data_IF_674071770838
#
_entry.id   IF_674071770838
#
_cell.length_a   1.000
_cell.length_b   1.000
_cell.length_c   1.000
_cell.angle_alpha   90.00
_cell.angle_beta   90.00
_cell.angle_gamma   90.00
#
_symmetry.space_group_name_H-M   'P 1'
#
loop_
_entity.id
_entity.type
_entity.pdbx_description
1 polymer ?
#
# COMPACT_ATOMS: atom_id res chain seq x y z
N UNK A 1 -4.57 -27.18 12.80
CA UNK A 1 -4.51 -27.04 11.14
C UNK A 1 -4.19 -25.91 11.17
N UNK A 2 -5.38 -24.82 11.34
CA UNK A 2 -4.92 -23.39 11.01
C UNK A 2 -3.47 -22.85 11.44
N UNK A 3 -3.18 -23.58 12.90
CA UNK A 3 -1.73 -23.01 14.04
C UNK A 3 -0.87 -23.42 13.01
N UNK A 4 -1.16 -24.77 12.76
CA UNK A 4 0.14 -25.54 11.73
C UNK A 4 0.65 -25.35 10.83
N UNK A 5 -0.47 -24.93 10.09
CA UNK A 5 -0.24 -24.17 8.92
C UNK A 5 0.61 -22.65 8.60
N UNK A 6 0.09 -21.90 9.59
CA UNK A 6 0.84 -20.52 10.19
C UNK A 6 2.39 -20.73 10.63
N UNK A 7 2.17 -21.78 10.99
CA UNK A 7 3.71 -22.00 12.15
C UNK A 7 4.76 -22.55 10.85
N UNK A 8 4.06 -23.45 9.57
CA UNK A 8 4.51 -23.73 8.29
C UNK A 8 4.85 -22.65 7.22
N UNK A 9 4.27 -21.44 7.97
CA UNK A 9 4.78 -20.27 6.52
C UNK A 9 3.46 -19.57 6.29
N UNK A 10 2.63 -20.67 6.01
CA UNK A 10 1.38 -20.47 5.27
C UNK A 10 0.88 -19.04 5.55
N UNK A 11 0.53 -17.82 4.68
CA UNK A 11 0.03 -16.24 4.45
C UNK A 11 -1.13 -16.23 5.08
N UNK A 12 -1.22 -15.31 6.35
CA UNK A 12 -2.49 -15.09 6.64
C UNK A 12 -3.36 -14.50 6.05
N UNK A 13 -2.89 -13.70 5.50
CA UNK A 13 -3.20 -12.25 4.11
C UNK A 13 -4.05 -12.80 3.04
N UNK A 14 -3.71 -13.91 2.87
CA UNK A 14 -3.96 -14.61 1.57
C UNK A 14 -5.25 -14.73 0.62
N UNK A 15 -5.87 -14.11 0.02
CA UNK A 15 -7.03 -14.25 -0.32
C UNK A 15 -7.52 -15.07 -1.33
N UNK A 16 -9.20 -15.64 -1.28
CA UNK A 16 -9.41 -16.80 -2.26
C UNK A 16 -9.93 -15.89 -3.55
N UNK A 17 -9.68 -17.07 -4.62
CA UNK A 17 -10.22 -16.56 -5.88
C UNK A 17 -11.02 -15.82 -6.12
N UNK A 18 -10.92 -14.96 -6.86
CA UNK A 18 -12.28 -13.52 -7.18
C UNK A 18 -13.51 -14.89 -7.85
N UNK A 19 -14.68 -14.67 -7.34
CA UNK A 19 -15.81 -15.12 -7.74
C UNK A 19 -16.85 -13.95 -8.09
N UNK A 20 -18.15 -14.07 -8.59
CA UNK A 20 -19.26 -13.77 -9.20
C UNK A 20 -19.82 -12.99 -7.53
N UNK A 21 -20.21 -13.71 -6.61
CA UNK A 21 -20.27 -13.19 -5.48
C UNK A 21 -19.47 -12.09 -4.45
N UNK A 22 -17.49 -12.29 -4.55
CA UNK A 22 -17.23 -11.64 -4.25
C UNK A 22 -15.73 -11.42 -5.13
N UNK A 23 -15.97 -10.18 -5.85
CA UNK A 23 -15.23 -9.67 -7.20
C UNK A 23 -13.67 -9.54 -6.72
N UNK A 24 -13.41 -9.30 -5.34
CA UNK A 24 -12.12 -8.96 -4.72
C UNK A 24 -11.21 -10.35 -4.25
N UNK A 25 -12.17 -11.58 -4.04
CA UNK A 25 -11.79 -12.69 -2.92
C UNK A 25 -12.15 -12.38 -1.56
N UNK A 26 -12.00 -13.07 -0.64
CA UNK A 26 -11.84 -13.50 0.99
C UNK A 26 -11.00 -13.69 1.46
N UNK A 27 -10.59 -13.10 2.53
CA UNK A 27 -9.57 -13.27 3.41
C UNK A 27 -9.85 -14.25 3.99
N UNK A 28 -8.68 -15.10 4.72
CA UNK A 28 -8.98 -16.18 5.67
C UNK A 28 -10.11 -16.08 7.12
N UNK A 29 -9.74 -14.44 7.56
CA UNK A 29 -10.14 -13.91 8.28
C UNK A 29 -11.38 -13.50 8.32
N UNK A 30 -12.03 -12.68 6.83
CA UNK A 30 -13.43 -12.56 6.70
C UNK A 30 -14.15 -13.87 6.53
N UNK A 31 -13.89 -15.11 6.48
CA UNK A 31 -14.56 -15.95 6.00
C UNK A 31 -14.24 -16.82 7.45
N UNK A 32 -13.45 -17.24 8.48
CA UNK A 32 -13.73 -17.16 9.71
C UNK A 32 -14.59 -16.05 10.55
N UNK A 33 -14.97 -15.02 10.24
CA UNK A 33 -15.73 -14.03 10.85
C UNK A 33 -17.42 -14.49 10.53
N UNK A 34 -17.29 -14.38 9.23
CA UNK A 34 -18.65 -15.06 8.79
C UNK A 34 -19.16 -15.99 8.94
N UNK A 35 -18.66 -16.91 9.56
CA UNK A 35 -18.91 -18.19 10.22
C UNK A 35 -18.93 -18.38 11.79
N UNK A 36 -18.59 -17.20 12.50
CA UNK A 36 -19.03 -16.79 13.78
C UNK A 36 -17.66 -17.33 14.71
N UNK A 37 -16.65 -17.68 13.51
CA UNK A 37 -15.41 -17.68 14.53
C UNK A 37 -14.35 -16.77 15.04
N UNK A 38 -15.04 -15.41 15.66
CA UNK A 38 -14.52 -14.19 16.28
C UNK A 38 -13.06 -14.42 16.60
N UNK A 39 -12.45 -15.06 17.16
CA UNK A 39 -11.31 -15.68 18.36
C UNK A 39 -10.57 -15.98 16.89
N UNK A 40 -10.43 -16.54 15.93
CA UNK A 40 -10.12 -17.28 14.89
C UNK A 40 -10.02 -16.06 13.90
N UNK A 41 -10.81 -15.38 13.32
CA UNK A 41 -10.72 -14.47 12.63
C UNK A 41 -9.43 -13.22 13.28
N UNK A 42 -9.81 -12.84 15.03
CA UNK A 42 -9.02 -11.83 14.84
C UNK A 42 -7.62 -12.04 15.19
N UNK A 43 -7.34 -13.39 15.28
CA UNK A 43 -5.73 -14.29 15.02
C UNK A 43 -5.08 -13.91 13.74
N UNK A 44 -6.10 -14.48 12.84
CA UNK A 44 -5.75 -14.60 11.40
C UNK A 44 -5.55 -12.99 11.15
N UNK A 45 -6.47 -11.98 11.90
CA UNK A 45 -6.09 -10.67 11.01
C UNK A 45 -4.95 -9.89 11.74
N UNK A 46 -4.63 -10.51 13.16
CA UNK A 46 -3.40 -10.07 13.37
C UNK A 46 -1.83 -10.49 13.45
N UNK A 47 -2.31 -11.80 12.74
CA UNK A 47 -0.77 -12.44 12.02
C UNK A 47 -0.95 -12.19 10.89
N UNK A 48 -1.59 -11.62 9.97
CA UNK A 48 -1.57 -11.03 8.62
C UNK A 48 -1.33 -9.32 8.88
N UNK A 49 -1.18 -8.79 9.96
CA UNK A 49 -1.08 -7.19 9.82
C UNK A 49 0.37 -7.12 10.66
N UNK A 50 1.12 -7.97 11.42
CA UNK A 50 1.94 -8.12 11.73
C UNK A 50 3.19 -8.99 10.49
N UNK A 51 2.49 -9.47 10.01
CA UNK A 51 3.56 -10.66 9.15
C UNK A 51 3.64 -9.58 7.60
N UNK A 52 2.77 -8.37 7.23
CA UNK A 52 2.58 -7.65 6.45
C UNK A 52 3.70 -6.31 6.36
N UNK A 53 3.74 -5.88 7.91
CA UNK A 53 4.74 -5.15 8.73
C UNK A 53 5.81 -5.83 8.81
N UNK A 54 6.29 -7.13 9.19
CA UNK A 54 7.65 -7.90 8.91
C UNK A 54 8.43 -7.41 7.57
N UNK A 55 7.19 -7.83 6.16
CA UNK A 55 7.32 -7.61 5.04
C UNK A 55 7.78 -6.25 4.67
N UNK A 56 7.48 -5.34 4.66
CA UNK A 56 7.21 -4.06 4.39
C UNK A 56 8.94 -3.04 5.56
N UNK A 57 9.21 -3.72 6.74
CA UNK A 57 10.80 -3.13 7.34
C UNK A 57 11.62 -3.99 7.07
N UNK A 58 11.48 -5.52 6.58
CA UNK A 58 12.61 -5.86 5.24
C UNK A 58 13.05 -5.01 4.29
N UNK A 59 11.95 -4.66 3.88
CA UNK A 59 12.00 -3.37 2.25
C UNK A 59 12.27 -2.01 2.85
N UNK A 60 12.45 -1.27 4.26
CA UNK A 60 12.63 -0.55 4.69
C UNK A 60 13.78 -0.40 5.31
N UNK A 61 14.47 -1.71 5.66
CA UNK A 61 15.63 -1.82 6.51
C UNK A 61 17.13 -1.62 5.65
N UNK A 62 16.68 -1.17 4.15
CA UNK A 62 18.11 -1.16 3.23
C UNK A 62 17.73 0.59 3.51
N UNK A 63 17.15 1.35 4.09
CA UNK A 63 17.20 3.01 3.97
C UNK A 63 16.97 3.55 5.60
N UNK A 64 16.43 3.49 6.42
CA UNK A 64 17.25 3.79 7.79
C UNK A 64 16.81 3.04 8.75
N UNK A 65 17.53 2.97 9.94
CA UNK A 65 17.38 2.04 11.39
C UNK A 65 17.23 3.01 11.96
N UNK A 66 15.88 3.70 12.39
CA UNK A 66 15.61 4.76 13.59
C UNK A 66 15.64 4.09 14.80
N UNK A 67 16.43 4.21 15.53
CA UNK A 67 17.11 3.41 17.13
C UNK A 67 15.94 3.17 18.16
N UNK A 68 14.64 4.05 18.09
CA UNK A 68 13.64 4.18 18.89
C UNK A 68 12.66 3.37 19.02
N UNK A 69 12.65 2.19 18.24
CA UNK A 69 11.89 1.01 18.45
C UNK A 69 12.14 -0.08 20.08
N UNK A 70 13.50 0.16 20.39
CA UNK A 70 13.49 -1.00 21.27
C UNK A 70 13.36 0.17 22.63
N UNK A 71 13.45 0.89 22.99
CA UNK A 71 12.90 1.54 23.98
C UNK A 71 11.82 1.79 24.86
N UNK A 72 10.62 1.70 23.78
CA UNK A 72 8.72 1.06 23.66
C UNK A 72 8.38 0.01 24.54
N UNK A 73 9.51 -0.82 24.23
CA UNK A 73 9.48 -2.62 24.24
C UNK A 73 9.48 -2.90 25.82
N UNK A 74 10.98 -1.41 26.03
CA UNK A 74 11.62 -2.16 27.24
C UNK A 74 10.45 -1.74 28.27
N UNK A 75 10.32 -0.69 28.44
CA UNK A 75 9.36 -0.08 29.15
C UNK A 75 7.59 -0.41 29.77
N UNK A 76 7.43 -1.42 29.08
CA UNK A 76 6.49 -2.06 29.70
C UNK A 76 6.60 -3.49 29.77
N UNK A 77 7.43 -3.86 29.43
CA UNK A 77 8.06 -5.58 30.47
C UNK A 77 8.32 -5.08 31.65
N UNK A 78 9.01 -4.23 32.20
CA UNK A 78 9.16 -3.81 33.42
C UNK A 78 7.92 -3.61 34.16
N UNK A 79 6.82 -4.04 33.97
CA UNK A 79 5.63 -3.58 34.45
C UNK A 79 4.28 -4.97 34.55
N UNK A 80 5.17 -5.91 34.26
CA UNK A 80 4.69 -7.37 33.94
C UNK A 80 4.82 -8.10 35.38
N UNK A 81 5.72 -7.82 36.13
CA UNK A 81 5.93 -8.86 37.31
C UNK A 81 5.36 -8.82 38.65
N UNK A 82 3.98 -8.68 38.35
CA UNK A 82 3.17 -8.77 39.62
C UNK A 82 1.87 -9.07 39.21
N UNK A 83 2.24 -10.70 39.09
CA UNK A 83 0.57 -11.26 39.84
C UNK A 83 0.88 -12.82 39.56
N UNK A 84 1.15 -13.72 40.55
CA UNK A 84 0.79 -15.06 40.57
C UNK A 84 -0.03 -15.17 41.37
N UNK A 85 -1.16 -16.24 40.27
CA UNK A 85 -2.26 -16.73 40.46
C UNK A 85 -3.21 -15.81 39.35
N UNK A 86 -3.71 -16.27 38.11
CA UNK A 86 -4.10 -15.57 37.58
C UNK A 86 -5.18 -17.02 36.76
N UNK A 87 -6.63 -16.82 37.11
CA UNK A 87 -8.01 -17.47 36.04
C UNK A 87 -7.80 -17.24 35.00
N UNK A 88 -8.10 -18.59 34.33
CA UNK A 88 -7.48 -18.35 32.73
C UNK A 88 -8.19 -17.36 32.04
N UNK A 89 -9.65 -16.60 32.59
CA UNK A 89 -10.05 -16.20 31.39
C UNK A 89 -9.44 -14.45 32.00
N UNK A 90 -8.60 -14.12 32.64
CA UNK A 90 -7.67 -13.24 32.84
C UNK A 90 -6.04 -13.15 31.70
N UNK A 91 -5.97 -14.89 31.75
CA UNK A 91 -4.83 -14.81 30.56
C UNK A 91 -5.48 -14.63 29.16
N UNK A 92 -6.69 -15.50 29.08
CA UNK A 92 -7.02 -14.79 27.91
C UNK A 92 -7.46 -13.54 27.28
N UNK A 93 -7.46 -12.95 28.07
CA UNK A 93 -7.74 -10.94 28.07
C UNK A 93 -6.66 -10.75 28.14
N UNK A 94 -5.49 -11.35 29.01
CA UNK A 94 -3.87 -10.39 28.59
C UNK A 94 -3.66 -10.49 27.03
N UNK A 95 -3.90 -11.74 27.08
CA UNK A 95 -3.11 -12.23 25.04
C UNK A 95 -3.94 -11.20 24.36
N UNK A 96 -5.50 -11.43 24.43
CA UNK A 96 -6.06 -10.71 23.00
C UNK A 96 -5.97 -9.12 23.68
N UNK A 97 -5.82 -8.51 24.47
CA UNK A 97 -5.09 -7.09 24.38
C UNK A 97 -3.78 -6.60 24.21
N UNK A 98 -2.94 -7.85 24.13
CA UNK A 98 -1.66 -8.07 23.58
C UNK A 98 -1.97 -8.10 22.23
N UNK A 99 -2.47 -8.93 21.67
CA UNK A 99 -3.29 -9.24 19.94
C UNK A 99 -3.48 -7.47 19.57
N UNK A 100 -4.21 -6.64 20.18
CA UNK A 100 -4.86 -5.62 20.05
C UNK A 100 -3.33 -4.54 19.61
N UNK A 101 -3.01 -4.43 20.46
CA UNK A 101 -1.52 -3.96 20.52
C UNK A 101 -0.76 -3.98 19.41
N UNK A 102 -0.57 -5.06 19.54
CA UNK A 102 0.37 -5.66 17.99
C UNK A 102 -0.43 -5.27 16.84
N UNK A 103 -1.69 -5.37 16.72
CA UNK A 103 -2.98 -5.18 15.08
C UNK A 103 -2.60 -3.65 15.20
N UNK A 104 -2.74 -2.45 16.50
CA UNK A 104 -3.01 -0.99 16.30
C UNK A 104 -1.77 -0.89 15.89
N UNK A 105 -0.50 -0.93 16.56
CA UNK A 105 0.86 -0.63 16.34
C UNK A 105 1.58 -1.17 14.62
N UNK A 106 1.14 -2.56 14.25
CA UNK A 106 1.64 -2.64 12.88
C UNK A 106 0.45 -1.88 12.09
N UNK A 107 -0.87 -1.99 11.91
CA UNK A 107 -1.50 -0.84 11.12
C UNK A 107 -0.89 0.84 11.09
N UNK A 108 -0.81 0.93 12.25
CA UNK A 108 -0.27 2.39 12.29
C UNK A 108 1.01 3.04 11.46
N UNK A 109 1.44 1.34 11.65
CA UNK A 109 3.13 1.78 10.50
C UNK A 109 3.19 1.37 9.74
N UNK A 110 1.99 0.30 9.03
CA UNK A 110 2.00 0.12 7.51
C UNK A 110 1.43 1.28 6.77
N UNK A 111 0.39 2.17 7.57
CA UNK A 111 -0.30 3.03 6.90
C UNK A 111 0.75 4.19 6.70
N UNK A 112 1.78 4.59 8.10
CA UNK A 112 2.44 5.47 7.80
C UNK A 112 3.79 5.36 6.56
N UNK A 113 4.34 3.99 6.01
CA UNK A 113 4.84 3.22 5.51
C UNK A 113 4.40 3.79 4.05
N UNK A 114 3.10 3.34 4.06
CA UNK A 114 2.12 3.84 2.53
C UNK A 114 1.99 5.43 2.30
N UNK A 115 2.08 5.95 3.55
CA UNK A 115 1.95 7.53 3.36
C UNK A 115 3.33 8.14 2.99
N UNK A 116 4.42 7.73 3.72
CA UNK A 116 5.53 7.97 3.15
C UNK A 116 6.45 7.85 1.43
N UNK A 117 5.43 6.32 1.22
CA UNK A 117 5.83 6.12 -0.30
C UNK A 117 5.28 7.11 -1.14
N UNK A 118 3.85 7.36 -0.70
CA UNK A 118 3.12 8.12 -1.86
C UNK A 118 3.29 9.54 -1.58
N UNK A 119 4.04 10.00 -0.64
CA UNK A 119 4.49 11.24 -0.78
C UNK A 119 5.89 11.34 -1.50
N UNK A 120 6.86 10.51 -1.14
CA UNK A 120 7.84 10.55 -2.23
C UNK A 120 7.94 9.95 -3.62
N UNK A 121 6.71 9.01 -3.70
CA UNK A 121 6.38 9.07 -5.08
C UNK A 121 5.83 9.93 -5.89
N UNK A 122 5.18 11.03 -5.42
CA UNK A 122 4.86 12.36 -5.30
C UNK A 122 6.38 13.26 -5.74
N UNK A 123 6.90 13.52 -4.98
CA UNK A 123 8.13 14.31 -5.11
C UNK A 123 9.15 13.75 -6.11
N UNK A 124 8.98 12.45 -6.37
CA UNK A 124 9.96 11.86 -7.32
C UNK A 124 9.31 12.41 -9.07
N UNK A 125 8.08 12.56 -9.06
CA UNK A 125 7.14 12.86 -10.11
C UNK A 125 7.54 14.63 -10.57
N UNK A 126 7.41 15.18 -9.18
CA UNK A 126 7.66 16.88 -9.15
C UNK A 126 8.87 16.94 -9.65
N UNK A 127 9.55 16.71 -8.88
CA UNK A 127 11.06 16.36 -9.35
C UNK A 127 11.10 16.01 -10.59
N UNK A 128 10.79 14.59 -11.08
CA UNK A 128 10.73 14.09 -12.92
C UNK A 128 10.49 14.95 -13.83
N UNK A 129 9.54 15.87 -13.71
CA UNK A 129 9.32 17.29 -14.29
C UNK A 129 9.95 18.27 -14.06
N UNK A 130 10.61 18.43 -13.24
CA UNK A 130 11.53 19.01 -13.36
C UNK A 130 13.21 18.66 -12.89
N UNK A 131 13.36 17.69 -13.54
CA UNK A 131 14.37 16.95 -13.89
C UNK A 131 14.59 16.27 -15.40
N UNK A 132 12.96 16.68 -16.16
CA UNK A 132 13.69 16.72 -17.33
C UNK A 132 14.04 18.43 -17.62
N UNK A 133 15.11 18.71 -16.85
CA UNK A 133 16.34 20.12 -16.73
C UNK A 133 15.14 20.84 -15.66
N UNK A 134 16.06 21.10 -14.56
CA UNK A 134 16.05 22.46 -14.27
C UNK A 134 16.20 23.06 -15.46
N UNK A 135 14.98 24.55 -15.47
CA UNK A 135 15.42 25.53 -15.93
C UNK A 135 16.43 25.13 -17.52
N UNK A 136 17.22 25.05 -17.17
CA UNK A 136 18.70 24.18 -17.66
C UNK A 136 19.70 23.61 -17.72
N UNK A 137 19.06 22.67 -16.82
CA UNK A 137 19.63 21.25 -16.84
C UNK A 137 21.01 20.68 -16.74
N UNK A 138 21.39 21.41 -15.29
CA UNK A 138 22.93 21.34 -15.04
C UNK A 138 23.45 21.08 -13.71
N UNK A 139 23.58 19.37 -13.18
CA UNK A 139 24.22 18.74 -12.04
C UNK A 139 25.30 20.17 -11.47
N UNK A 140 25.01 19.64 -10.27
CA UNK A 140 26.12 20.67 -9.39
C UNK A 140 27.35 20.03 -9.47
N UNK A 141 27.81 18.74 -10.07
CA UNK A 141 28.83 18.32 -10.50
C UNK A 141 29.38 18.56 -11.96
N UNK A 142 28.44 19.45 -12.51
CA UNK A 142 28.97 20.28 -14.19
C UNK A 142 29.47 21.21 -13.45
N UNK A 143 29.53 21.92 -12.86
CA UNK A 143 29.65 23.16 -12.49
C UNK A 143 31.28 23.25 -12.33
N UNK A 144 31.98 22.48 -11.98
CA UNK A 144 33.12 22.20 -11.56
C UNK A 144 34.36 21.99 -12.88
N UNK A 145 33.39 21.34 -13.72
CA UNK A 145 34.03 20.72 -15.07
C UNK A 145 33.54 21.91 -16.05
N UNK A 146 32.53 23.15 -16.42
CA UNK A 146 32.34 24.03 -16.62
C UNK A 146 33.88 25.49 -16.55
N UNK A 147 33.46 25.25 -14.97
CA UNK A 147 34.40 26.74 -14.64
C UNK A 147 36.27 26.30 -14.63
N UNK A 148 36.48 24.98 -15.21
CA UNK A 148 37.48 24.61 -15.76
C UNK A 148 37.83 25.03 -16.88
N UNK A 149 37.02 24.40 -18.01
CA UNK A 149 36.88 24.63 -19.36
C UNK A 149 36.60 25.97 -19.96
N UNK A 150 36.24 27.03 -19.07
CA UNK A 150 35.80 28.34 -19.33
C UNK A 150 37.44 28.97 -19.50
N UNK A 151 38.22 28.74 -18.09
CA UNK A 151 39.35 29.15 -17.76
C UNK A 151 40.57 29.33 -19.14
N UNK A 152 40.36 28.28 -20.18
CA UNK A 152 41.19 27.86 -21.15
C UNK A 152 40.62 28.72 -22.33
N UNK A 153 39.65 28.93 -22.52
CA UNK A 153 38.95 29.63 -23.75
C UNK A 153 38.85 31.30 -24.21
N UNK A 154 39.11 31.88 -22.66
CA UNK A 154 38.76 33.10 -22.81
C UNK A 154 40.49 33.97 -22.67
N UNK A 155 40.70 34.03 -24.17
CA UNK A 155 41.58 34.93 -24.22
C UNK A 155 41.14 36.47 -25.06
N UNK A 156 40.15 36.51 -25.64
CA UNK A 156 40.16 37.89 -26.68
C UNK A 156 38.43 38.71 -25.98
N UNK A 157 38.98 39.60 -25.77
CA UNK A 157 37.52 40.52 -25.41
C UNK A 157 36.31 41.04 -26.28
N UNK A 158 36.93 40.56 -27.75
CA UNK A 158 35.72 41.06 -29.21
C UNK A 158 35.24 39.54 -28.79
N UNK A 159 34.88 38.34 -27.95
CA UNK A 159 34.06 37.59 -28.32
C UNK A 159 32.91 37.52 -27.18
N UNK A 160 33.12 38.10 -26.22
CA UNK A 160 32.20 38.52 -25.27
C UNK A 160 31.18 39.04 -25.41
N UNK A 161 31.18 40.27 -26.49
CA UNK A 161 29.82 40.83 -26.95
C UNK A 161 29.27 40.37 -27.99
N UNK A 162 29.88 39.44 -28.34
CA UNK A 162 29.38 38.34 -29.49
C UNK A 162 28.48 37.11 -28.82
N UNK A 163 28.98 36.55 -27.35
CA UNK A 163 28.92 36.08 -26.68
C UNK A 163 27.38 36.45 -26.22
N UNK A 164 27.37 37.65 -25.45
CA UNK A 164 26.05 38.06 -24.77
C UNK A 164 25.08 38.88 -25.32
N UNK A 165 25.77 39.37 -26.85
CA UNK A 165 24.05 39.76 -27.39
C UNK A 165 23.49 38.18 -28.12
N UNK A 166 24.10 37.01 -28.07
CA UNK A 166 23.54 35.99 -28.56
C UNK A 166 22.68 35.56 -27.29
N UNK A 167 23.00 35.23 -26.10
CA UNK A 167 22.34 35.03 -24.86
C UNK A 167 21.37 36.15 -24.38
N UNK A 168 21.26 37.18 -24.98
CA UNK A 168 20.36 38.36 -24.79
C UNK A 168 19.24 38.06 -25.94
N UNK A 169 19.71 37.52 -27.10
CA UNK A 169 18.41 37.78 -27.80
C UNK A 169 18.05 36.05 -27.51
N UNK A 170 18.45 35.25 -27.46
CA UNK A 170 17.96 33.72 -26.76
C UNK A 170 17.11 34.54 -25.52
N UNK A 171 17.24 35.01 -24.61
CA UNK A 171 16.34 35.21 -23.35
C UNK A 171 15.13 36.31 -23.79
N UNK A 172 15.54 37.45 -24.70
CA UNK A 172 14.48 38.24 -25.40
C UNK A 172 13.39 37.27 -26.03
N UNK A 173 13.65 36.44 -26.78
CA UNK A 173 12.61 35.19 -27.55
C UNK A 173 12.25 34.68 -26.66
N UNK A 174 12.69 33.95 -26.18
CA UNK A 174 12.26 32.79 -24.78
C UNK A 174 11.02 33.63 -23.67
N UNK A 175 11.37 35.36 -23.89
CA UNK A 175 10.30 36.07 -22.88
C UNK A 175 9.38 35.99 -23.27
N UNK A 176 9.57 36.56 -24.55
CA UNK A 176 8.19 37.13 -25.71
C UNK A 176 7.45 35.45 -25.71
N UNK A 177 7.70 34.33 -25.81
CA UNK A 177 7.00 33.06 -26.31
C UNK A 177 6.87 32.86 -24.73
N UNK A 178 7.20 32.97 -23.17
CA UNK A 178 6.34 32.49 -22.07
C UNK A 178 5.38 33.44 -21.70
N UNK A 179 5.05 34.90 -22.13
CA UNK A 179 4.46 35.69 -22.53
C UNK A 179 3.09 35.36 -22.99
N UNK A 180 3.14 35.22 -24.44
CA UNK A 180 2.50 34.65 -25.48
C UNK A 180 1.57 33.32 -25.05
N UNK A 181 2.66 32.28 -24.53
CA UNK A 181 2.18 31.12 -23.81
C UNK A 181 0.86 31.41 -22.73
N UNK A 182 1.37 32.43 -21.62
CA UNK A 182 0.27 32.76 -20.65
C UNK A 182 -1.22 33.53 -20.81
N UNK A 183 -0.88 34.67 -22.18
CA UNK A 183 -1.77 34.91 -22.81
C UNK A 183 -2.58 34.14 -23.68
N UNK A 184 -2.00 33.17 -24.25
CA UNK A 184 -2.93 32.34 -25.24
C UNK A 184 -3.54 31.46 -24.17
N UNK A 185 -3.13 30.80 -22.93
CA UNK A 185 -3.83 29.93 -21.65
C UNK A 185 -5.32 30.44 -21.90
N UNK A 186 -4.98 31.89 -21.12
CA UNK A 186 -6.30 32.81 -20.45
C UNK A 186 -7.17 33.00 -21.57
N UNK A 187 -7.15 33.26 -22.70
CA UNK A 187 -7.99 33.55 -24.07
C UNK A 187 -8.44 32.13 -23.86
N UNK A 188 -7.70 30.96 -24.30
CA UNK A 188 -8.97 29.58 -24.36
C UNK A 188 -9.08 29.57 -23.31
N UNK A 189 -8.75 29.43 -21.88
CA UNK A 189 -9.86 29.34 -20.79
C UNK A 189 -11.14 30.44 -20.87
N UNK A 190 -11.24 31.58 -21.70
CA UNK A 190 -11.94 32.27 -21.96
C UNK A 190 -13.16 32.20 -22.90
N UNK A 191 -12.73 31.56 -24.26
CA UNK A 191 -13.45 30.83 -25.22
C UNK A 191 -13.77 29.64 -24.68
N UNK A 192 -13.50 28.92 -24.00
CA UNK A 192 -13.66 27.40 -23.71
C UNK A 192 -15.36 27.59 -22.70
N UNK A 193 -15.07 28.88 -21.68
CA UNK A 193 -15.81 29.22 -20.75
C UNK A 193 -17.46 29.49 -21.85
N UNK A 194 -16.86 30.60 -22.90
CA UNK A 194 -17.83 30.81 -23.91
C UNK A 194 -18.67 30.47 -24.54
N UNK A 195 -18.09 29.02 -25.37
CA UNK A 195 -18.76 28.01 -26.13
C UNK A 195 -19.40 27.44 -25.38
N UNK A 196 -19.08 26.69 -23.65
CA UNK A 196 -19.90 26.52 -22.81
C UNK A 196 -21.23 26.75 -22.40
N UNK A 197 -20.87 28.07 -22.27
CA UNK A 197 -22.19 29.39 -21.72
C UNK A 197 -23.04 29.10 -23.45
N UNK A 198 -22.37 29.50 -24.38
CA UNK A 198 -23.71 29.44 -25.38
C UNK A 198 -24.58 27.88 -25.71
N UNK A 199 -23.91 26.79 -25.67
CA UNK A 199 -24.39 26.00 -25.73
C UNK A 199 -25.40 25.46 -24.34
N UNK A 200 -24.96 25.95 -22.98
CA UNK A 200 -25.90 26.02 -21.69
C UNK A 200 -27.47 26.62 -22.09
N UNK A 201 -26.86 27.94 -22.79
CA UNK A 201 -28.02 28.79 -23.32
C UNK A 201 -29.29 28.16 -23.95
N UNK A 202 -28.44 27.34 -24.72
CA UNK A 202 -29.69 26.68 -25.74
C UNK A 202 -30.40 25.79 -25.34
N UNK A 203 -29.50 25.14 -24.24
CA UNK A 203 -30.12 24.16 -23.72
C UNK A 203 -30.98 24.40 -22.60
N UNK A 204 -31.00 25.61 -22.05
CA UNK A 204 -31.83 25.93 -21.13
C UNK A 204 -33.42 26.23 -21.82
N UNK A 205 -33.05 26.99 -23.22
CA UNK A 205 -34.30 26.89 -23.95
C UNK A 205 -35.57 25.70 -24.29
N UNK A 206 -34.56 24.53 -24.99
CA UNK A 206 -35.31 23.25 -25.40
C UNK A 206 -35.61 22.48 -23.91
N UNK A 207 -34.95 22.96 -22.28
CA UNK A 207 -35.51 22.12 -21.04
C UNK A 207 -36.51 22.75 -20.72
N UNK A 208 -36.65 24.02 -21.06
CA UNK A 208 -38.08 25.00 -20.75
C UNK A 208 -39.30 24.37 -21.68
N UNK A 209 -39.07 23.90 -22.75
CA UNK A 209 -40.02 23.48 -23.82
C UNK A 209 -40.47 22.56 -23.09
N UNK A 210 -39.33 21.17 -22.86
CA UNK A 210 -39.57 20.10 -22.20
C UNK A 210 -40.47 19.83 -21.21
N UNK A 211 -40.11 20.93 -20.00
CA UNK A 211 -41.20 20.82 -18.91
C UNK A 211 -42.29 21.22 -19.33
N UNK A 212 -42.81 22.18 -20.71
CA UNK A 212 -44.42 22.33 -21.07
C UNK A 212 -44.74 22.27 -21.28
N UNK A 213 -44.41 20.87 -22.28
CA UNK A 213 -44.39 20.18 -22.76
C UNK A 213 -44.84 18.79 -22.18
N UNK A 214 -44.13 18.52 -20.84
CA UNK A 214 -44.60 17.62 -19.92
C UNK A 214 -45.78 17.85 -19.29
N UNK A 215 -46.28 19.26 -19.06
CA UNK A 215 -46.98 19.76 -18.11
C UNK A 215 -48.13 19.93 -19.20
N UNK A 216 -47.87 20.18 -20.40
CA UNK A 216 -49.22 20.13 -21.10
C UNK A 216 -49.50 18.93 -21.44
N UNK A 217 -48.60 17.55 -21.37
CA UNK A 217 -49.50 16.48 -21.52
C UNK A 217 -50.08 15.28 -20.00
N UNK A 218 -49.18 16.03 -19.36
CA UNK A 218 -49.86 15.72 -17.76
C UNK A 218 -50.97 16.42 -17.56
N UNK A 219 -51.18 17.36 -17.99
CA UNK A 219 -52.30 18.03 -17.81
C UNK A 219 -53.72 17.66 -19.16
N UNK A 220 -53.43 17.11 -20.05
CA UNK A 220 -54.64 16.43 -21.19
C UNK A 220 -54.37 15.03 -20.68
N UNK A 221 -53.63 14.33 -20.03
CA UNK A 221 -53.98 12.93 -19.59
C UNK A 221 -54.54 12.61 -18.39
N UNK A 222 -55.01 13.70 -17.94
CA UNK A 222 -55.70 13.55 -16.19
C UNK A 222 -55.27 12.46 -15.42
N UNK A 223 -53.80 11.92 -15.10
CA UNK A 223 -53.23 11.26 -14.52
C UNK A 223 -51.86 11.00 -14.22
N UNK A 224 -50.98 10.31 -12.96
CA UNK A 224 -49.69 9.81 -13.01
C UNK A 224 -48.86 8.97 -13.67
N UNK A 225 -48.42 9.72 -14.34
CA UNK A 225 -46.75 9.49 -14.80
C UNK A 225 -45.55 10.04 -16.06
N UNK A 226 -44.43 9.93 -15.48
CA UNK A 226 -43.53 9.46 -16.21
C UNK A 226 -42.07 9.36 -14.59
N UNK A 227 -41.98 8.38 -14.36
CA UNK A 227 -40.64 7.95 -13.61
C UNK A 227 -39.48 7.67 -14.92
N UNK A 228 -38.31 8.47 -14.14
CA UNK A 228 -37.30 8.06 -14.95
C UNK A 228 -36.64 9.10 -16.10
N UNK A 229 -35.71 9.95 -15.70
CA UNK A 229 -34.87 10.12 -16.14
C UNK A 229 -33.71 10.85 -15.32
N UNK A 230 -32.80 10.34 -14.74
CA UNK A 230 -31.76 10.26 -14.36
C UNK A 230 -30.51 10.73 -15.76
N UNK A 231 -30.13 12.09 -15.29
CA UNK A 231 -28.89 12.09 -16.20
C UNK A 231 -27.79 11.72 -15.51
N UNK A 232 -27.13 10.94 -16.05
CA UNK A 232 -26.21 10.42 -15.62
C UNK A 232 -24.93 11.11 -16.61
N UNK A 233 -24.44 12.01 -16.01
CA UNK A 233 -23.33 12.75 -16.96
C UNK A 233 -22.08 12.60 -16.29
N UNK A 234 -21.17 11.39 -16.63
CA UNK A 234 -19.65 11.20 -16.36
C UNK A 234 -19.17 11.45 -17.87
N UNK A 235 -18.63 12.59 -17.29
CA UNK A 235 -17.79 13.17 -18.72
C UNK A 235 -15.95 13.08 -18.24
N UNK A 236 -15.56 11.86 -18.35
CA UNK A 236 -14.19 11.20 -18.71
C UNK A 236 -13.14 12.65 -18.38
N UNK A 237 -12.35 12.60 -17.24
CA UNK A 237 -11.25 13.55 -17.30
C UNK A 237 -9.72 12.78 -17.53
N UNK A 238 -9.27 12.07 -17.81
CA UNK A 238 -7.80 11.17 -17.52
C UNK A 238 -6.80 11.47 -16.53
N UNK A 239 -6.88 12.72 -16.58
CA UNK A 239 -5.75 13.73 -15.08
C UNK A 239 -6.76 12.93 -13.97
N UNK A 240 -7.86 12.83 -13.45
CA UNK A 240 -8.46 12.62 -12.53
C UNK A 240 -8.12 10.73 -12.50
N UNK A 241 -8.04 10.43 -13.28
CA UNK A 241 -7.91 8.56 -12.97
C UNK A 241 -6.73 8.12 -12.66
N UNK A 242 -5.97 8.61 -12.32
CA UNK A 242 -4.83 8.83 -11.21
C UNK A 242 -5.04 9.41 -10.00
N UNK A 243 -5.40 9.71 -10.01
CA UNK A 243 -6.08 10.14 -7.85
C UNK A 243 -7.30 9.28 -7.64
N UNK A 244 -7.94 9.31 -9.11
CA UNK A 244 -8.97 8.00 -8.30
C UNK A 244 -8.49 7.22 -8.27
N UNK A 245 -7.38 6.42 -9.14
CA UNK A 245 -6.85 5.26 -8.74
C UNK A 245 -5.60 5.02 -7.52
N UNK A 246 -5.48 6.65 -6.53
CA UNK A 246 -5.15 6.51 -5.81
C UNK A 246 -5.98 6.46 -4.54
N UNK A 247 -6.86 7.02 -4.87
CA UNK A 247 -7.95 7.05 -3.72
C UNK A 247 -8.62 5.48 -3.42
N UNK A 248 -8.89 4.92 -4.47
CA UNK A 248 -9.08 3.64 -4.27
C UNK A 248 -8.05 2.78 -3.67
N UNK A 249 -6.93 2.97 -4.48
CA UNK A 249 -6.08 1.86 -3.75
C UNK A 249 -5.58 2.52 -1.98
N UNK A 250 -5.86 3.43 -1.60
CA UNK A 250 -6.00 4.14 -0.45
C UNK A 250 -6.53 3.58 0.68
N UNK A 251 -8.01 4.03 0.03
CA UNK A 251 -9.31 3.68 0.47
C UNK A 251 -9.59 1.93 0.71
N UNK A 252 -9.29 1.04 -0.57
CA UNK A 252 -9.08 -0.24 -0.42
C UNK A 252 -7.73 -0.96 0.65
N UNK A 253 -6.79 -0.43 0.86
CA UNK A 253 -5.31 -0.93 1.76
C UNK A 253 -6.10 -0.26 3.05
N UNK A 254 -6.29 1.43 3.52
CA UNK A 254 -6.78 1.43 4.57
C UNK A 254 -7.87 0.99 5.36
N UNK A 255 -9.08 0.57 4.29
CA UNK A 255 -10.30 -0.06 5.03
C UNK A 255 -10.17 -1.53 4.93
N UNK A 256 -9.44 -2.18 4.30
CA UNK A 256 -8.61 -4.00 4.59
C UNK A 256 -7.74 -3.71 5.90
N UNK A 257 -7.11 -2.58 6.18
CA UNK A 257 -5.99 -2.55 7.53
C UNK A 257 -7.13 -2.22 8.98
N UNK A 258 -7.83 -1.24 8.34
CA UNK A 258 -9.30 -0.84 9.14
C UNK A 258 -10.27 -2.00 9.63
N UNK A 259 -10.42 -2.71 8.66
CA UNK A 259 -11.59 -4.02 9.09
C UNK A 259 -10.83 -4.74 9.98
N UNK A 260 -9.15 -5.26 9.24
CA UNK A 260 -8.69 -5.95 10.06
C UNK A 260 -8.33 -6.27 11.59
N UNK A 261 -8.30 -4.67 12.31
CA UNK A 261 -8.50 -3.97 12.99
C UNK A 261 -9.53 -4.05 13.61
N UNK A 262 -10.66 -3.73 13.08
CA UNK A 262 -11.94 -4.27 13.88
C UNK A 262 -12.59 -5.88 14.29
N UNK A 263 -11.96 -6.86 13.52
CA UNK A 263 -11.95 -7.59 13.92
C UNK A 263 -11.15 -7.91 15.44
N UNK A 264 -10.19 -7.55 14.93
CA UNK A 264 -9.33 -8.20 15.87
C UNK A 264 -9.73 -7.39 17.64
N UNK A 265 -10.62 -6.18 17.30
CA UNK A 265 -11.23 -5.55 18.84
C UNK A 265 -12.05 -6.04 18.81
N UNK A 266 -13.26 -6.86 17.74
CA UNK A 266 -14.19 -7.19 18.05
C UNK A 266 -14.17 -8.84 18.68
N UNK A 267 -12.75 -9.38 18.61
CA UNK A 267 -12.40 -10.51 19.63
C UNK A 267 -12.19 -10.31 20.83
N UNK A 268 -12.06 -9.06 21.33
CA UNK A 268 -12.07 -8.91 22.72
C UNK A 268 -13.40 -8.40 23.78
N UNK A 269 -13.92 -8.06 22.64
CA UNK A 269 -15.69 -7.59 23.68
C UNK A 269 -16.22 -9.54 24.14
N UNK A 270 -15.76 -10.56 23.14
CA UNK A 270 -16.31 -11.82 23.85
C UNK A 270 -15.51 -12.67 24.09
N UNK A 271 -16.10 -13.40 25.53
CA UNK A 271 -15.30 -13.98 26.73
C UNK A 271 -14.99 -15.30 25.54
N UNK A 272 -15.94 -16.50 25.26
CA UNK A 272 -16.11 -17.00 24.05
C UNK A 272 -15.23 -17.24 22.90
N UNK A 273 -14.66 -16.13 22.38
CA UNK A 273 -13.82 -15.27 21.14
C UNK A 273 -12.16 -15.27 21.82
N UNK A 274 -12.12 -15.02 23.21
CA UNK A 274 -10.94 -14.90 23.94
C UNK A 274 -10.57 -16.15 23.74
N UNK A 275 -11.24 -16.52 24.71
CA UNK A 275 -10.63 -18.30 24.69
C UNK A 275 -9.98 -18.87 23.56
N UNK A 276 -10.66 -19.05 22.64
CA UNK A 276 -10.57 -19.32 21.25
C UNK A 276 -9.58 -18.99 20.73
N UNK A 277 -9.17 -17.39 20.89
CA UNK A 277 -7.99 -17.02 20.31
C UNK A 277 -6.52 -17.28 21.47
N UNK A 278 -6.76 -17.80 22.39
CA UNK A 278 -5.79 -18.30 23.14
C UNK A 278 -5.24 -19.35 23.05
N UNK A 279 -6.74 -20.42 23.17
CA UNK A 279 -6.48 -21.47 22.19
C UNK A 279 -5.57 -21.92 20.91
N UNK A 280 -5.78 -21.10 19.87
CA UNK A 280 -5.13 -21.39 19.05
C UNK A 280 -3.56 -20.68 18.53
N UNK A 281 -3.65 -19.50 19.62
CA UNK A 281 -1.98 -19.22 19.76
C UNK A 281 -1.38 -20.23 20.83
N UNK A 282 -1.79 -20.45 21.73
CA UNK A 282 -0.98 -22.66 21.80
C UNK A 282 -0.60 -23.21 21.38
N UNK A 283 -1.89 -23.63 20.12
CA UNK A 283 -1.74 -24.90 19.03
C UNK A 283 -0.73 -23.88 18.17
N UNK A 284 -0.25 -22.48 18.05
CA UNK A 284 0.78 -22.32 16.84
C UNK A 284 1.55 -22.17 17.63
N UNK A 285 2.07 -22.22 19.12
CA UNK A 285 3.52 -22.16 20.05
C UNK A 285 3.87 -23.72 19.92
N UNK A 286 2.71 -24.47 20.42
CA UNK A 286 3.55 -26.33 20.10
C UNK A 286 3.76 -26.51 18.45
N UNK A 287 3.07 -26.10 17.51
CA UNK A 287 3.44 -25.96 15.91
C UNK A 287 4.26 -26.03 15.28
N UNK A 288 4.68 -24.59 16.28
CA UNK A 288 6.05 -23.91 16.27
C UNK A 288 7.73 -24.74 16.66
N UNK A 289 7.03 -25.01 17.58
CA UNK A 289 8.37 -25.73 18.50
C UNK A 289 8.62 -27.16 17.95
N UNK A 290 7.47 -27.92 17.57
CA UNK A 290 7.50 -28.70 16.86
C UNK A 290 8.51 -28.79 15.52
N UNK A 291 7.87 -28.32 14.64
CA UNK A 291 8.63 -27.62 13.36
C UNK A 291 10.56 -27.61 13.57
N UNK A 292 10.80 -26.46 14.73
CA UNK A 292 12.03 -25.98 15.03
C UNK A 292 12.73 -27.10 15.30
N UNK A 293 11.99 -28.06 16.00
CA UNK A 293 12.81 -29.60 16.87
C UNK A 293 13.17 -29.99 15.46
N UNK A 294 12.66 -30.55 14.38
CA UNK A 294 12.70 -31.33 13.66
C UNK A 294 13.59 -30.39 12.66
N UNK A 295 14.33 -28.84 12.78
CA UNK A 295 15.69 -28.71 12.09
C UNK A 295 16.54 -29.02 12.53
N UNK A 296 16.47 -29.41 13.91
CA UNK A 296 17.98 -29.92 14.68
C UNK A 296 18.28 -31.33 14.57
N UNK A 297 17.51 -32.23 14.50
CA UNK A 297 17.40 -33.73 14.35
C UNK A 297 17.49 -34.14 12.96
N UNK A 298 16.90 -33.15 11.66
CA UNK A 298 17.60 -33.30 10.35
C UNK A 298 19.05 -33.16 9.98
N UNK A 299 19.43 -31.77 11.08
CA UNK A 299 20.86 -31.62 11.22
C UNK A 299 22.16 -32.35 11.45
N UNK A 300 21.14 -32.97 12.49
CA UNK A 300 22.36 -34.61 13.35
C UNK A 300 21.84 -35.31 12.52
N UNK A 301 21.15 -36.21 12.05
CA UNK A 301 21.38 -37.44 10.88
C UNK A 301 21.92 -37.01 9.81
N UNK A 302 22.10 -35.89 9.25
CA UNK A 302 23.20 -36.25 8.01
C UNK A 302 24.46 -36.17 8.01
N UNK A 303 25.05 -36.40 9.29
CA UNK A 303 26.53 -36.98 9.53
C UNK A 303 27.03 -38.20 10.71
N UNK A 304 26.13 -38.98 10.19
CA UNK A 304 26.45 -40.26 10.76
C UNK A 304 25.22 -41.71 10.51
N UNK A 305 26.28 -41.80 9.44
CA UNK A 305 26.59 -43.32 9.54
C UNK A 305 26.40 -44.37 8.11
N UNK A 306 27.76 -44.23 6.88
CA UNK A 306 28.16 -44.71 6.20
C UNK A 306 29.41 -45.32 6.15
N UNK A 307 29.56 -46.11 7.01
CA UNK A 307 31.21 -47.02 6.70
C UNK A 307 30.26 -48.59 7.08
N UNK A 308 29.42 -49.46 7.10
CA UNK A 308 29.96 -50.71 6.90
C UNK A 308 29.37 -51.34 5.81
N UNK A 309 30.05 -51.71 5.11
CA UNK A 309 30.27 -52.89 3.73
C UNK A 309 31.55 -53.50 3.83
N UNK A 310 31.44 -54.89 4.52
CA UNK A 310 32.13 -56.11 4.51
C UNK A 310 33.30 -56.39 3.49
N UNK A 311 34.76 -56.32 3.47
CA UNK A 311 35.42 -56.93 2.56
C UNK A 311 35.65 -58.38 3.11
N UNK A 312 35.42 -59.55 3.27
CA UNK A 312 36.14 -60.75 2.99
C UNK A 312 35.59 -61.34 2.20
N UNK A 313 36.22 -61.24 1.19
CA UNK A 313 36.67 -62.81 -0.62
C UNK A 313 37.81 -63.39 -0.20
N UNK A 314 37.42 -64.54 0.59
CA UNK A 314 38.28 -65.74 0.63
C UNK A 314 37.95 -66.50 -0.21
N UNK A 315 38.91 -66.57 -1.49
CA UNK A 315 38.95 -67.62 -2.78
C UNK A 315 39.50 -68.73 -2.03
N UNK A 316 39.08 -69.43 -2.07
CA UNK A 316 39.73 -71.15 -2.15
C UNK A 316 39.66 -72.04 -2.88
N UNK A 317 40.68 -72.29 -4.25
CA UNK A 317 40.51 -73.45 -4.65
C UNK A 317 41.08 -74.56 -4.77
N UNK A 318 40.90 -75.39 -4.69
CA UNK A 318 41.53 -77.04 -4.96
C UNK A 318 41.27 -77.96 -5.43
N UNK A 319 42.47 -78.36 -6.38
CA UNK A 319 42.63 -79.43 -6.66
C UNK A 319 42.94 -79.17 -8.65
N UNK A 320 44.19 -79.38 -9.48
CA UNK A 320 44.71 -80.64 -9.04
C UNK A 320 46.50 -80.52 -8.81
#
# INVERSE_FOLDING_TARGET
>A
MVASLIASGASAGAVTDPSSRDPVGKTAASIASSCGHKGLAGYLSEVALTSHLSSLTLEESELSKGTADVEAERTISSISNTSATINEDQRSLKDTLAAVRNAAQAAARIQSAFRAHSFCKRQQREFGVSASGDEYGILSNDIQGLSAASKLAFRNPRDYNSAALAIQKKYRGWKGRKDFLAFRQKVVKIQAHVRGYQVRKQYKVCWAVGILEKVVLRWRRRGVGLRGFRHDTESIDEIEDEDILKVFRKQKVDAAIDEAVSRVLSMVESPGARQQYHRILEKYRQAKAELEGVDSETASTAHGDMSNMENDDIYQFPSY
#
